data_IF_598503784734
#
_entry.id   IF_598503784734
#
_cell.length_a   1.000
_cell.length_b   1.000
_cell.length_c   1.000
_cell.angle_alpha   90.00
_cell.angle_beta   90.00
_cell.angle_gamma   90.00
#
_symmetry.space_group_name_H-M   'P 1'
#
loop_
_entity.id
_entity.type
_entity.pdbx_description
1 polymer ?
#
# COMPACT_ATOMS: atom_id res chain seq x y z
N UNK A 1 -18.95 -1.82 3.74
CA UNK A 1 -20.07 -0.77 3.32
C UNK A 1 -19.49 0.36 3.11
N UNK A 2 -19.88 1.40 1.79
CA UNK A 2 -19.41 2.68 1.04
C UNK A 2 -21.10 3.64 1.66
N UNK A 3 -20.42 4.47 2.28
CA UNK A 3 -21.68 5.58 2.22
C UNK A 3 -21.49 6.60 1.73
N UNK A 4 -21.62 7.61 0.67
CA UNK A 4 -21.76 8.78 0.45
C UNK A 4 -22.05 9.46 1.44
N UNK A 5 -21.27 10.61 2.18
CA UNK A 5 -22.13 11.64 2.87
C UNK A 5 -21.79 13.08 2.03
N UNK A 6 -23.34 13.80 2.08
CA UNK A 6 -23.15 15.09 1.31
C UNK A 6 -23.00 16.56 2.86
N UNK A 7 -21.79 17.37 2.76
CA UNK A 7 -21.81 18.47 3.61
C UNK A 7 -20.29 17.97 4.59
N UNK A 8 -19.38 18.98 4.95
CA UNK A 8 -18.82 18.95 5.75
C UNK A 8 -19.01 19.00 6.98
N UNK A 9 -19.93 19.31 8.05
CA UNK A 9 -20.13 19.07 8.88
C UNK A 9 -20.40 18.02 9.46
N UNK A 10 -21.67 17.39 8.28
CA UNK A 10 -21.67 15.47 8.62
C UNK A 10 -20.86 14.73 8.47
N UNK A 11 -20.20 14.90 7.60
CA UNK A 11 -18.78 14.18 7.27
C UNK A 11 -17.89 14.02 8.45
N UNK A 12 -17.14 15.23 9.64
CA UNK A 12 -16.68 15.69 10.28
C UNK A 12 -17.75 14.87 11.37
N UNK A 13 -19.05 14.97 12.02
CA UNK A 13 -19.58 14.30 12.84
C UNK A 13 -19.44 12.80 12.75
N UNK A 14 -19.98 12.28 11.24
CA UNK A 14 -19.95 10.71 11.29
C UNK A 14 -18.57 10.27 11.51
N UNK A 15 -17.38 10.98 11.71
CA UNK A 15 -16.47 10.41 11.79
C UNK A 15 -15.25 10.53 13.14
N UNK A 16 -16.04 11.54 13.92
CA UNK A 16 -15.93 11.22 15.47
C UNK A 16 -16.90 10.81 16.39
N UNK A 17 -18.22 10.29 15.69
CA UNK A 17 -18.79 9.83 16.46
C UNK A 17 -19.29 8.12 15.89
N UNK A 18 -19.35 7.81 15.00
CA UNK A 18 -19.34 6.71 14.26
C UNK A 18 -20.84 7.04 13.36
N UNK A 19 -21.60 6.21 13.05
CA UNK A 19 -23.05 6.05 12.47
C UNK A 19 -23.63 5.30 13.17
N UNK A 20 -24.92 5.51 13.31
CA UNK A 20 -25.87 4.70 13.85
C UNK A 20 -26.84 4.03 12.47
N UNK A 21 -27.08 3.12 12.51
CA UNK A 21 -27.48 1.80 11.14
C UNK A 21 -28.60 0.94 12.33
N UNK A 22 -29.80 0.89 12.10
CA UNK A 22 -30.57 -0.39 12.25
C UNK A 22 -30.21 -0.98 13.94
N UNK A 23 -30.33 0.22 15.18
CA UNK A 23 -30.12 -0.01 16.05
C UNK A 23 -28.59 -0.16 16.67
N UNK A 24 -27.62 -0.34 15.44
CA UNK A 24 -26.34 -0.84 15.77
C UNK A 24 -25.30 0.27 15.26
N UNK A 25 -24.17 0.85 16.37
CA UNK A 25 -23.14 2.22 16.16
C UNK A 25 -22.04 1.24 15.51
N UNK A 26 -21.61 2.21 14.46
CA UNK A 26 -20.40 1.71 13.15
C UNK A 26 -19.32 2.67 13.28
N UNK A 27 -18.16 2.66 13.96
CA UNK A 27 -17.23 3.48 13.31
C UNK A 27 -16.95 3.75 11.84
N UNK A 28 -17.00 5.12 11.60
CA UNK A 28 -16.46 5.41 10.44
C UNK A 28 -15.30 5.62 10.41
N UNK A 29 -14.48 5.49 8.76
CA UNK A 29 -13.25 6.26 8.65
C UNK A 29 -13.39 6.68 6.45
N UNK A 30 -12.89 7.68 6.57
CA UNK A 30 -13.11 7.90 4.89
C UNK A 30 -12.37 6.89 4.29
N UNK A 31 -13.60 6.40 3.38
CA UNK A 31 -13.30 5.74 1.84
C UNK A 31 -12.00 6.17 1.30
N UNK A 32 -11.20 5.37 1.30
CA UNK A 32 -9.97 5.09 0.53
C UNK A 32 -9.60 4.87 -0.63
N UNK A 33 -9.71 5.20 -1.70
CA UNK A 33 -9.94 4.27 -2.57
C UNK A 33 -8.16 3.61 -3.07
N UNK A 34 -8.69 1.94 -3.18
CA UNK A 34 -7.61 1.15 -2.99
C UNK A 34 -7.83 0.51 -4.44
N UNK A 35 -7.31 0.64 -5.51
CA UNK A 35 -7.12 -0.31 -6.63
C UNK A 35 -6.07 -1.70 -6.78
N UNK A 36 -5.85 -2.50 -7.36
CA UNK A 36 -5.03 -3.20 -7.02
C UNK A 36 -3.81 -3.19 -7.63
N UNK A 37 -3.85 -1.74 -8.43
CA UNK A 37 -2.68 -1.02 -8.87
C UNK A 37 -1.69 -0.09 -7.93
N UNK A 38 -2.32 -0.30 -6.38
CA UNK A 38 -1.80 0.75 -5.23
C UNK A 38 -0.69 -0.47 -4.89
N UNK A 39 0.56 0.18 -4.52
CA UNK A 39 1.73 -0.67 -3.90
C UNK A 39 1.57 -0.29 -2.58
N UNK A 40 2.01 -1.27 -2.00
CA UNK A 40 2.03 -0.54 -0.44
C UNK A 40 3.67 -0.07 -0.23
N UNK A 41 3.69 1.06 0.57
CA UNK A 41 5.27 1.13 0.29
C UNK A 41 6.05 1.11 2.04
N UNK A 42 4.95 -0.14 2.74
CA UNK A 42 5.67 -0.58 3.67
C UNK A 42 6.14 -2.20 3.01
N UNK A 43 5.10 -3.01 3.07
CA UNK A 43 5.44 -5.00 2.16
C UNK A 43 5.77 -4.87 0.89
N UNK A 44 5.52 -3.81 0.09
CA UNK A 44 6.13 -3.89 -1.70
C UNK A 44 5.27 -4.73 -2.09
N UNK A 45 4.07 -5.04 -1.60
CA UNK A 45 2.81 -6.18 -2.74
C UNK A 45 1.64 -5.36 -2.73
N UNK A 46 1.01 -5.53 -3.61
CA UNK A 46 -0.07 -4.41 -3.84
C UNK A 46 -1.41 -4.83 -3.39
N UNK A 47 -2.20 -3.97 -4.14
CA UNK A 47 -4.23 -4.06 -3.73
C UNK A 47 -4.28 -3.59 -2.13
N UNK A 48 -3.28 -3.03 -1.16
CA UNK A 48 -3.46 -2.17 0.44
C UNK A 48 -2.55 -0.83 0.32
N UNK A 49 -3.28 -0.23 1.18
CA UNK A 49 -2.90 1.19 1.44
C UNK A 49 -1.84 1.07 2.46
N UNK A 50 -0.76 1.35 2.92
CA UNK A 50 0.42 1.20 3.76
C UNK A 50 -0.40 1.77 5.34
N UNK A 51 -1.62 2.40 5.37
CA UNK A 51 -2.02 2.57 7.19
C UNK A 51 -2.77 1.34 7.23
N UNK A 52 -3.49 0.61 6.27
CA UNK A 52 -4.06 -1.09 6.40
C UNK A 52 -2.97 -2.20 6.27
N UNK A 53 -1.45 -1.82 5.83
CA UNK A 53 -0.81 -2.93 6.10
C UNK A 53 -0.33 -3.65 7.44
N UNK A 54 -0.98 -4.77 7.43
CA UNK A 54 -0.70 -6.27 8.48
C UNK A 54 0.63 -7.03 8.34
N UNK A 55 1.21 -6.59 7.14
CA UNK A 55 2.07 -7.11 6.76
C UNK A 55 3.92 -7.02 6.78
N UNK A 56 4.21 -8.23 6.72
CA UNK A 56 6.38 -7.95 7.31
C UNK A 56 6.46 -6.59 6.64
N UNK A 57 6.97 -5.77 7.12
CA UNK A 57 7.84 -4.81 6.21
C UNK A 57 8.89 -4.86 5.64
N UNK A 58 9.04 -4.53 4.33
CA UNK A 58 10.66 -4.57 3.25
C UNK A 58 11.12 -3.36 3.45
N UNK A 59 12.37 -3.55 3.20
CA UNK A 59 12.83 -2.58 2.73
C UNK A 59 12.88 -2.16 0.93
N UNK A 60 12.07 -1.12 0.32
CA UNK A 60 12.32 -1.44 -1.13
C UNK A 60 13.58 -1.45 -2.22
N UNK A 61 14.76 -1.34 -1.62
CA UNK A 61 15.60 -1.28 -2.20
C UNK A 61 16.33 -2.65 -1.89
N UNK A 62 16.45 -3.42 -0.92
CA UNK A 62 17.19 -4.73 -0.45
C UNK A 62 16.12 -5.53 -0.27
N UNK A 63 14.62 -5.67 -0.26
CA UNK A 63 13.72 -6.77 0.22
C UNK A 63 13.93 -7.28 1.11
N UNK A 64 14.82 -6.96 2.18
CA UNK A 64 14.30 -7.83 3.51
C UNK A 64 13.91 -6.97 4.48
N UNK A 65 13.18 -8.18 5.28
CA UNK A 65 12.32 -7.90 6.57
C UNK A 65 12.65 -7.22 7.54
N UNK A 66 12.86 -5.76 7.22
CA UNK A 66 13.28 -4.47 8.24
C UNK A 66 12.62 -4.92 9.94
N UNK A 67 13.06 -5.21 10.94
CA UNK A 67 12.82 -4.83 12.05
C UNK A 67 11.85 -3.95 12.41
N UNK A 68 10.93 -4.36 12.50
CA UNK A 68 9.44 -2.75 12.63
C UNK A 68 10.27 -1.92 13.49
N UNK A 69 10.03 -0.62 13.02
CA UNK A 69 10.33 0.66 13.80
C UNK A 69 11.13 1.37 12.85
N UNK A 70 12.11 0.71 12.29
CA UNK A 70 12.86 1.49 11.29
C UNK A 70 12.51 1.98 9.74
N UNK A 71 12.89 3.26 9.38
CA UNK A 71 12.58 3.92 7.61
C UNK A 71 13.75 3.81 7.22
N UNK A 72 15.04 3.29 8.31
CA UNK A 72 15.95 2.63 6.97
C UNK A 72 16.87 1.18 7.58
N UNK A 73 17.26 0.87 6.28
CA UNK A 73 18.17 -0.69 6.61
C UNK A 73 19.45 -0.57 7.18
N UNK A 74 19.14 -1.29 8.19
CA UNK A 74 20.40 -1.14 9.19
C UNK A 74 21.81 -2.00 9.22
N UNK A 75 21.60 -2.01 7.58
CA UNK A 75 22.74 -3.14 7.38
C UNK A 75 23.42 -1.75 6.99
N UNK A 76 24.84 -1.57 7.57
CA UNK A 76 25.59 -0.90 6.92
C UNK A 76 26.16 -0.73 5.61
N UNK A 77 25.70 -1.83 4.53
CA UNK A 77 25.58 -1.51 3.40
C UNK A 77 24.80 -0.66 2.57
N UNK A 78 23.67 0.21 3.29
CA UNK A 78 22.15 0.87 2.54
C UNK A 78 22.52 1.95 3.38
N UNK A 79 23.61 2.82 3.03
CA UNK A 79 23.73 4.46 3.78
C UNK A 79 23.35 5.55 3.85
N UNK A 80 21.61 5.31 2.49
CA UNK A 80 21.42 6.54 1.98
C UNK A 80 20.02 6.26 1.55
N UNK A 81 19.52 7.73 1.72
CA UNK A 81 17.81 7.52 1.47
C UNK A 81 18.01 7.20 -0.07
N UNK A 82 17.40 6.37 -0.26
CA UNK A 82 17.05 6.43 -2.23
C UNK A 82 17.70 6.07 -3.04
N UNK A 83 19.04 5.74 -3.04
CA UNK A 83 19.51 5.09 -3.81
C UNK A 83 20.61 3.73 -3.54
N UNK A 84 20.22 2.73 -4.37
CA UNK A 84 20.93 1.18 -4.21
C UNK A 84 22.74 1.62 -4.63
N UNK A 85 22.86 1.09 -3.44
CA UNK A 85 24.82 1.23 -3.49
C UNK A 85 25.34 0.10 -4.39
N UNK A 86 26.85 0.23 -4.92
CA UNK A 86 26.58 -0.42 -6.38
C UNK A 86 27.12 -2.24 -5.82
N UNK A 87 26.96 -2.55 -4.68
CA UNK A 87 26.71 -3.74 -3.70
C UNK A 87 25.60 -4.26 -3.38
N UNK A 88 24.42 -3.52 -3.85
CA UNK A 88 23.02 -3.88 -3.16
C UNK A 88 22.30 -4.90 -4.32
N UNK A 89 22.42 -6.01 -4.03
CA UNK A 89 21.22 -6.65 -5.15
C UNK A 89 20.01 -6.66 -5.24
N UNK A 90 19.70 -6.06 -5.98
CA UNK A 90 17.97 -5.13 -5.77
C UNK A 90 17.82 -6.77 -6.53
N UNK A 91 16.84 -6.88 -5.54
CA UNK A 91 15.71 -8.03 -5.96
C UNK A 91 14.36 -8.10 -5.41
N UNK A 92 13.51 -8.16 -6.62
CA UNK A 92 12.04 -8.20 -6.29
C UNK A 92 11.46 -9.18 -5.07
N UNK A 93 10.61 -8.57 -4.25
CA UNK A 93 9.97 -9.29 -3.23
C UNK A 93 8.97 -10.16 -3.94
N UNK A 94 8.58 -10.19 -4.89
CA UNK A 94 7.19 -10.76 -5.01
C UNK A 94 7.31 -11.84 -6.45
N UNK A 95 8.85 -11.60 -6.82
CA UNK A 95 9.64 -13.14 -7.59
C UNK A 95 11.22 -13.24 -7.61
N UNK A 96 11.72 -12.41 -6.68
CA UNK A 96 13.08 -12.77 -6.87
C UNK A 96 14.03 -12.34 -7.79
N UNK A 97 13.27 -11.85 -8.78
CA UNK A 97 13.90 -11.32 -9.94
C UNK A 97 14.56 -10.04 -9.80
N UNK A 98 15.96 -9.54 -10.91
CA UNK A 98 16.86 -8.85 -10.60
C UNK A 98 16.14 -7.62 -10.84
N UNK A 99 15.22 -6.70 -10.38
CA UNK A 99 14.64 -5.66 -10.52
C UNK A 99 14.13 -5.28 -9.12
N UNK A 100 13.81 -3.94 -9.32
CA UNK A 100 13.09 -3.48 -7.87
C UNK A 100 11.97 -3.53 -7.99
N UNK A 101 11.20 -4.00 -6.73
CA UNK A 101 10.07 -4.27 -6.56
C UNK A 101 8.70 -2.98 -7.29
N UNK A 102 9.32 -2.02 -6.99
CA UNK A 102 8.49 -1.22 -7.77
C UNK A 102 8.56 -0.59 -9.22
N UNK A 103 9.58 -1.65 -9.90
CA UNK A 103 9.71 -1.58 -11.25
C UNK A 103 8.79 -1.64 -12.26
N UNK A 104 8.71 -0.82 -13.04
CA UNK A 104 7.51 -1.13 -14.33
C UNK A 104 7.46 -2.28 -14.68
N UNK A 105 8.64 -3.20 -15.07
CA UNK A 105 9.18 -4.30 -15.89
C UNK A 105 8.38 -5.39 -14.88
N UNK A 106 7.84 -5.35 -14.02
CA UNK A 106 7.78 -6.24 -12.96
C UNK A 106 6.72 -6.97 -12.98
N UNK A 107 6.26 -7.91 -13.66
CA UNK A 107 4.90 -8.69 -14.12
C UNK A 107 3.85 -8.44 -13.01
N UNK A 108 4.26 -8.64 -11.87
CA UNK A 108 3.15 -8.36 -10.53
C UNK A 108 3.01 -6.93 -11.10
N UNK A 109 3.74 -5.92 -11.11
CA UNK A 109 2.97 -4.62 -11.39
C UNK A 109 2.03 -4.43 -12.57
N UNK A 110 2.54 -5.34 -13.57
CA UNK A 110 2.13 -5.24 -14.70
C UNK A 110 -0.01 -5.57 -14.62
N UNK A 111 0.43 -7.04 -14.00
CA UNK A 111 -0.80 -7.67 -13.73
C UNK A 111 -1.83 -6.59 -13.22
N UNK A 112 -1.12 -5.95 -11.78
CA UNK A 112 -1.89 -5.26 -11.04
C UNK A 112 -2.49 -4.28 -11.89
N UNK A 113 -1.45 -3.41 -12.62
CA UNK A 113 -2.42 -2.83 -13.67
C UNK A 113 -3.81 -3.22 -14.23
N UNK A 114 -3.46 -4.30 -15.27
CA UNK A 114 -4.66 -4.47 -16.16
C UNK A 114 -5.59 -4.95 -15.48
N UNK A 115 -5.65 -5.25 -13.95
CA UNK A 115 -6.72 -5.71 -12.90
C UNK A 115 -7.63 -4.70 -12.51
N UNK A 116 -6.80 -3.44 -12.49
CA UNK A 116 -7.05 -1.84 -12.03
C UNK A 116 -8.37 -1.46 -13.18
N UNK A 117 -7.43 -1.64 -14.51
CA UNK A 117 -8.37 -1.29 -15.42
C UNK A 117 -9.24 -2.17 -16.18
N UNK A 118 -9.51 -3.50 -15.88
CA UNK A 118 -10.70 -4.08 -15.57
C UNK A 118 -11.54 -3.78 -14.64
N UNK A 119 -11.63 -3.41 -13.34
CA UNK A 119 -12.27 -3.48 -12.44
C UNK A 119 -12.74 -1.60 -12.94
N UNK A 120 -12.00 -0.56 -13.14
CA UNK A 120 -12.53 0.61 -13.72
C UNK A 120 -13.76 0.44 -14.86
N UNK A 121 -13.14 -0.40 -15.90
CA UNK A 121 -14.08 -1.09 -16.79
C UNK A 121 -15.89 -1.46 -16.71
N UNK A 122 -15.88 -2.40 -15.57
CA UNK A 122 -17.08 -2.69 -14.97
C UNK A 122 -17.65 -1.89 -14.45
N UNK A 123 -17.04 -1.06 -13.47
CA UNK A 123 -17.75 0.19 -13.05
C UNK A 123 -18.18 1.10 -13.47
N UNK A 124 -18.23 1.48 -15.12
CA UNK A 124 -18.66 2.64 -16.43
C UNK A 124 -19.60 1.88 -16.21
#
# INVERSE_FOLDING_TARGET
>A
MVITLVGKDTTEKVLRSGLSLFGRKFKAQHYLSFGPDIQCSRCLTFGHHPTQCTGTIHCAICTQKNPTHLPLCSRSQCPTRGKPYLHTTIKCNNYNEPHPATSKECTTYINAQQAAVERRRKAA
#
